data_IF_395051350916
#
_entry.id   IF_395051350916
#
_cell.length_a   1.000
_cell.length_b   1.000
_cell.length_c   1.000
_cell.angle_alpha   90.00
_cell.angle_beta   90.00
_cell.angle_gamma   90.00
#
_symmetry.space_group_name_H-M   'P 1'
#
loop_
_entity.id
_entity.type
_entity.pdbx_description
1 polymer ?
#
# COMPACT_ATOMS: atom_id res chain seq x y z
N UNK A 1 -2.75 -10.76 -36.19
CA UNK A 1 -2.29 -9.47 -35.21
C UNK A 1 -3.79 -9.88 -34.10
N UNK A 2 -4.88 -10.20 -34.76
CA UNK A 2 -5.74 -10.40 -33.22
C UNK A 2 -5.55 -11.11 -32.02
N UNK A 3 -4.66 -12.57 -32.28
CA UNK A 3 -4.43 -13.16 -31.39
C UNK A 3 -3.75 -12.61 -30.30
N UNK A 4 -2.77 -11.81 -31.00
CA UNK A 4 -1.90 -11.11 -29.90
C UNK A 4 -2.02 -10.00 -28.99
N UNK A 5 -3.16 -8.99 -29.88
CA UNK A 5 -3.71 -8.46 -29.08
C UNK A 5 -5.26 -8.56 -28.45
N UNK A 6 -5.24 -9.68 -28.38
CA UNK A 6 -6.14 -10.25 -27.34
C UNK A 6 -5.55 -11.14 -26.07
N UNK A 7 -4.50 -11.31 -26.00
CA UNK A 7 -3.29 -11.90 -25.18
C UNK A 7 -3.18 -10.56 -24.31
N UNK A 8 -2.50 -9.48 -25.00
CA UNK A 8 -2.55 -8.17 -24.61
C UNK A 8 -3.41 -7.95 -23.44
N UNK A 9 -4.66 -8.00 -23.87
CA UNK A 9 -6.07 -7.55 -23.44
C UNK A 9 -6.07 -8.64 -22.09
N UNK A 10 -5.60 -9.83 -22.32
CA UNK A 10 -6.21 -11.05 -21.28
C UNK A 10 -5.31 -10.59 -20.39
N UNK A 11 -4.26 -10.44 -20.60
CA UNK A 11 -2.40 -10.12 -19.15
C UNK A 11 -3.14 -8.82 -18.74
N UNK A 12 -3.45 -8.36 -19.31
CA UNK A 12 -4.29 -6.80 -18.67
C UNK A 12 -5.42 -6.26 -17.76
N UNK A 13 -6.15 -7.82 -18.06
CA UNK A 13 -7.23 -7.83 -17.38
C UNK A 13 -7.10 -8.73 -16.24
N UNK A 14 -5.90 -9.78 -16.35
CA UNK A 14 -5.38 -10.46 -15.02
C UNK A 14 -4.39 -9.47 -14.02
N UNK A 15 -3.69 -8.28 -14.59
CA UNK A 15 -3.43 -7.24 -14.08
C UNK A 15 -4.31 -6.51 -12.79
N UNK A 16 -5.67 -6.04 -13.68
CA UNK A 16 -6.55 -5.30 -12.74
C UNK A 16 -7.04 -6.39 -11.69
N UNK A 17 -7.62 -7.51 -11.95
CA UNK A 17 -7.70 -8.55 -11.07
C UNK A 17 -7.30 -8.69 -9.72
N UNK A 18 -5.73 -8.60 -10.00
CA UNK A 18 -4.79 -8.91 -8.89
C UNK A 18 -4.83 -7.46 -8.36
N UNK A 19 -4.83 -6.32 -8.83
CA UNK A 19 -4.94 -5.35 -8.48
C UNK A 19 -5.52 -5.34 -7.22
N UNK A 20 -7.28 -5.63 -7.24
CA UNK A 20 -8.33 -5.37 -6.44
C UNK A 20 -8.06 -6.23 -5.11
N UNK A 21 -7.18 -8.05 -5.34
CA UNK A 21 -6.83 -8.37 -4.05
C UNK A 21 -5.55 -7.85 -3.41
N UNK A 22 -4.58 -6.29 -4.10
CA UNK A 22 -3.52 -5.67 -3.80
C UNK A 22 -3.76 -4.94 -2.49
N UNK A 23 -5.04 -4.43 -3.28
CA UNK A 23 -5.94 -3.30 -2.27
C UNK A 23 -6.53 -3.85 -1.08
N UNK A 24 -7.50 -4.61 -1.23
CA UNK A 24 -8.21 -5.15 -0.51
C UNK A 24 -6.97 -5.71 0.87
N UNK A 25 -6.21 -6.30 0.43
CA UNK A 25 -4.98 -6.24 1.47
C UNK A 25 -4.23 -5.37 1.99
N UNK A 26 -3.94 -4.32 1.61
CA UNK A 26 -3.55 -2.82 1.71
C UNK A 26 -4.26 -2.46 2.63
N UNK A 27 -5.68 -2.27 2.38
CA UNK A 27 -6.65 -1.45 3.24
C UNK A 27 -7.12 -2.31 4.58
N UNK A 28 -6.73 -3.74 4.52
CA UNK A 28 -6.64 -4.62 6.11
C UNK A 28 -5.56 -4.31 6.47
N UNK A 29 -4.31 -4.45 6.41
CA UNK A 29 -3.06 -3.82 6.99
C UNK A 29 -3.35 -2.68 7.35
N UNK A 30 -3.65 -2.03 6.80
CA UNK A 30 -3.80 0.05 7.00
C UNK A 30 -5.22 0.37 8.59
N UNK A 31 -6.10 -0.67 8.23
CA UNK A 31 -7.17 -0.50 9.04
C UNK A 31 -6.60 -1.07 10.23
N UNK A 32 -6.20 -2.64 10.54
CA UNK A 32 -5.37 -3.05 11.24
C UNK A 32 -4.25 -1.83 12.24
N UNK A 33 -3.47 -1.25 11.20
CA UNK A 33 -2.20 -0.76 11.72
C UNK A 33 -2.69 0.62 12.77
N UNK A 34 -4.03 1.21 11.69
CA UNK A 34 -4.61 2.06 12.54
C UNK A 34 -5.18 1.97 13.73
N UNK A 35 -6.29 0.61 13.69
CA UNK A 35 -6.92 0.27 14.66
C UNK A 35 -5.62 -0.34 16.04
N UNK A 36 -4.78 -0.73 15.73
CA UNK A 36 -3.73 -1.11 17.11
C UNK A 36 -3.00 0.17 17.33
N UNK A 37 -2.37 0.95 16.70
CA UNK A 37 -1.78 2.29 16.98
C UNK A 37 -2.96 3.35 18.13
N UNK A 38 -3.93 3.08 17.50
CA UNK A 38 -5.57 3.78 18.33
C UNK A 38 -5.05 2.84 20.08
N UNK A 39 -4.95 1.83 19.82
CA UNK A 39 -5.23 1.09 21.14
C UNK A 39 -4.03 0.97 21.79
N UNK A 40 -2.58 1.57 20.87
CA UNK A 40 -1.45 1.71 21.89
C UNK A 40 -1.80 3.08 22.76
N UNK A 41 -2.40 4.29 22.02
CA UNK A 41 -2.66 5.57 22.62
C UNK A 41 -2.87 5.46 23.82
N UNK A 42 -4.48 4.67 23.66
CA UNK A 42 -5.51 4.46 25.21
C UNK A 42 -5.53 3.79 26.40
N UNK A 43 -4.37 3.02 25.49
CA UNK A 43 -3.40 2.43 27.17
C UNK A 43 -2.52 3.36 27.64
N UNK A 44 -1.65 3.92 26.54
CA UNK A 44 -1.03 4.61 27.17
C UNK A 44 -1.55 5.98 27.90
N UNK A 45 -2.53 6.36 27.58
CA UNK A 45 -3.19 7.31 28.17
C UNK A 45 -3.82 7.21 29.35
N UNK A 46 -4.37 6.07 29.54
CA UNK A 46 -4.46 5.33 30.63
C UNK A 46 -3.28 4.91 31.49
N UNK A 47 -2.14 4.87 31.43
CA UNK A 47 -1.41 4.92 32.54
C UNK A 47 -0.33 5.98 32.97
N UNK A 48 -0.92 7.29 31.83
CA UNK A 48 -0.19 8.26 32.04
C UNK A 48 -1.21 9.20 32.74
N UNK A 49 -2.79 8.76 32.61
CA UNK A 49 -3.23 9.30 34.09
C UNK A 49 -3.12 8.64 35.08
N UNK A 50 -2.99 7.48 35.25
CA UNK A 50 -2.51 7.02 36.93
C UNK A 50 -1.12 7.65 37.31
N UNK A 51 -0.10 8.08 36.28
CA UNK A 51 1.07 9.31 36.50
C UNK A 51 1.00 10.20 37.27
N UNK A 52 -0.01 11.00 36.41
CA UNK A 52 -0.85 12.13 36.84
C UNK A 52 -1.32 12.33 38.09
N UNK A 53 -2.33 11.09 38.71
CA UNK A 53 -2.74 10.94 40.34
C UNK A 53 -1.45 11.24 41.05
N UNK A 54 -0.40 10.59 40.64
CA UNK A 54 0.64 10.46 41.77
C UNK A 54 1.54 11.76 41.80
N UNK A 55 1.83 12.41 40.88
CA UNK A 55 2.36 13.37 40.52
C UNK A 55 1.70 14.58 41.36
N UNK A 56 0.19 14.21 41.20
CA UNK A 56 -0.39 15.16 41.85
C UNK A 56 0.17 15.04 43.32
N UNK A 57 -0.12 14.10 44.27
CA UNK A 57 0.02 14.11 45.29
C UNK A 57 1.74 14.40 45.56
N UNK A 58 3.20 13.90 44.74
CA UNK A 58 4.19 14.51 45.13
C UNK A 58 3.97 15.83 45.10
N UNK A 59 3.78 16.81 44.09
CA UNK A 59 4.01 18.23 43.98
C UNK A 59 3.00 18.55 45.25
N UNK A 60 1.95 18.12 45.62
CA UNK A 60 1.20 18.53 46.78
C UNK A 60 2.18 18.72 48.28
N UNK A 61 2.72 17.43 48.41
CA UNK A 61 3.83 16.81 49.09
C UNK A 61 5.10 17.67 49.17
N UNK A 62 5.20 18.21 48.26
CA UNK A 62 6.71 18.97 48.31
C UNK A 62 7.00 20.61 48.48
N UNK A 63 5.16 20.96 47.96
CA UNK A 63 4.78 22.20 48.32
C UNK A 63 4.62 22.42 50.03
N UNK A 64 3.93 21.27 50.88
CA UNK A 64 3.67 21.48 51.91
C UNK A 64 5.07 21.24 52.76
N UNK A 65 6.08 20.70 52.60
CA UNK A 65 7.14 20.58 52.88
C UNK A 65 8.30 21.95 52.97
N UNK A 66 8.15 22.44 51.50
CA UNK A 66 8.79 23.89 51.68
C UNK A 66 8.24 24.76 52.40
N UNK A 67 6.72 25.16 52.18
CA UNK A 67 5.86 25.77 53.01
C UNK A 67 6.44 25.14 54.87
N UNK A 68 6.88 24.35 55.06
CA UNK A 68 6.81 23.62 56.82
C UNK A 68 8.16 23.94 57.08
N UNK A 69 9.50 24.50 56.27
CA UNK A 69 10.60 24.56 56.57
C UNK A 69 11.33 23.77 56.44
N UNK A 70 10.90 22.26 55.63
CA UNK A 70 11.98 21.02 55.85
C UNK A 70 12.17 20.76 54.66
N UNK A 71 11.85 21.60 54.11
CA UNK A 71 13.02 21.40 52.43
C UNK A 71 13.18 22.87 51.35
N UNK A 72 13.84 22.82 50.91
CA UNK A 72 14.37 23.90 49.73
C UNK A 72 13.18 24.03 48.68
N UNK A 73 13.03 25.37 48.30
CA UNK A 73 11.89 25.61 47.70
C UNK A 73 12.31 24.79 45.95
N UNK A 74 13.46 24.67 45.65
CA UNK A 74 14.00 24.16 44.87
C UNK A 74 12.88 22.75 44.59
N UNK A 75 12.50 21.53 45.26
CA UNK A 75 11.90 20.31 45.18
C UNK A 75 10.88 20.92 44.88
N UNK A 76 10.11 21.76 45.27
CA UNK A 76 8.58 22.06 44.65
C UNK A 76 8.65 22.17 43.20
N UNK A 77 9.98 23.76 42.63
CA UNK A 77 9.85 23.65 42.03
C UNK A 77 10.02 22.84 40.81
N UNK A 78 10.87 22.07 41.01
CA UNK A 78 11.12 20.49 40.12
C UNK A 78 9.72 19.84 40.17
N UNK A 79 9.14 19.57 41.25
CA UNK A 79 7.96 18.98 40.93
C UNK A 79 6.81 19.34 40.23
N UNK A 80 6.66 20.71 40.43
CA UNK A 80 5.54 21.25 39.69
C UNK A 80 6.13 21.49 37.98
N UNK A 81 7.42 21.41 37.61
CA UNK A 81 8.04 21.24 36.74
C UNK A 81 7.25 20.05 35.83
N UNK A 82 7.47 19.23 36.52
CA UNK A 82 7.43 17.55 36.24
C UNK A 82 5.66 17.36 36.08
N UNK A 83 5.24 17.72 36.63
CA UNK A 83 3.41 18.16 37.01
C UNK A 83 3.17 18.81 35.32
N UNK A 84 3.82 19.65 34.81
CA UNK A 84 3.31 20.50 33.81
C UNK A 84 3.88 19.57 32.81
N UNK A 85 4.55 19.05 32.81
CA UNK A 85 5.43 17.94 31.30
C UNK A 85 4.53 17.26 30.96
N UNK A 86 4.12 16.58 32.49
CA UNK A 86 3.30 15.61 32.00
C UNK A 86 1.73 15.85 31.82
N UNK A 87 0.99 16.99 32.22
CA UNK A 87 -0.11 17.33 31.54
C UNK A 87 0.31 17.94 30.21
N UNK A 88 1.15 18.39 29.87
CA UNK A 88 1.25 18.57 28.06
C UNK A 88 1.41 17.11 27.28
N UNK A 89 2.23 16.21 28.26
CA UNK A 89 2.20 14.55 27.27
C UNK A 89 0.88 14.29 27.41
N UNK A 90 0.05 14.12 28.14
CA UNK A 90 -1.49 13.83 28.32
C UNK A 90 -2.58 14.98 27.28
N UNK A 91 -2.31 15.86 26.84
CA UNK A 91 -3.13 16.76 25.89
C UNK A 91 -2.47 16.51 25.00
N UNK A 92 -0.95 16.07 24.48
CA UNK A 92 -0.50 15.79 23.14
C UNK A 92 -1.13 14.11 22.79
N UNK A 93 -1.58 13.35 23.68
CA UNK A 93 -1.50 12.10 23.22
C UNK A 93 -3.71 11.84 23.38
N UNK A 94 -4.16 12.94 24.12
CA UNK A 94 -5.48 12.86 23.64
C UNK A 94 -5.49 13.72 21.63
N UNK A 95 -4.41 14.61 21.59
CA UNK A 95 -4.49 14.92 20.62
C UNK A 95 -4.01 13.73 19.85
N UNK A 96 -2.95 12.66 19.88
CA UNK A 96 -2.99 12.12 18.75
C UNK A 96 -4.09 10.59 18.44
N UNK A 97 -4.75 10.78 19.68
CA UNK A 97 -5.86 9.85 19.71
C UNK A 97 -6.72 10.28 18.96
N UNK A 98 -7.34 11.50 18.91
CA UNK A 98 -8.48 12.32 18.22
C UNK A 98 -7.96 12.45 16.58
N UNK A 99 -6.55 12.27 16.43
CA UNK A 99 -6.00 12.37 14.99
C UNK A 99 -6.01 10.87 13.94
N UNK A 100 -5.85 9.72 14.97
CA UNK A 100 -5.79 8.61 15.04
C UNK A 100 -7.47 7.64 14.71
N UNK A 101 -8.32 8.74 15.68
CA UNK A 101 -9.70 8.11 15.30
C UNK A 101 -10.27 8.79 13.72
N UNK A 102 -9.84 9.78 13.72
CA UNK A 102 -10.21 10.51 12.16
C UNK A 102 -9.46 9.30 11.05
N UNK A 103 -8.16 8.90 11.03
CA UNK A 103 -7.71 8.62 10.31
C UNK A 103 -8.11 7.09 9.95
N UNK A 104 -8.70 6.35 11.16
CA UNK A 104 -9.22 4.91 11.25
C UNK A 104 -10.91 5.44 10.39
N UNK A 105 -11.45 6.38 10.99
CA UNK A 105 -13.00 6.58 10.29
C UNK A 105 -13.23 7.03 8.75
N UNK A 106 -11.14 7.65 8.59
CA UNK A 106 -11.62 7.64 7.01
C UNK A 106 -11.37 6.48 5.99
N UNK A 107 -10.35 5.45 6.61
CA UNK A 107 -10.11 4.09 6.27
C UNK A 107 -11.31 3.09 5.52
N UNK A 108 -12.63 3.37 7.08
CA UNK A 108 -13.21 2.69 7.23
C UNK A 108 -14.79 3.42 6.53
N UNK A 109 -15.09 4.18 6.02
CA UNK A 109 -15.58 5.16 5.72
C UNK A 109 -16.68 5.55 6.38
N UNK A 110 -16.44 5.86 7.35
CA UNK A 110 -17.48 6.00 8.44
C UNK A 110 -17.26 7.47 9.14
N UNK A 111 -18.19 8.14 9.31
CA UNK A 111 -18.41 8.95 10.31
C UNK A 111 -18.40 8.92 11.72
N UNK A 112 -18.05 7.76 12.77
CA UNK A 112 -18.47 7.26 13.66
C UNK A 112 -16.83 7.39 14.04
N UNK A 113 -16.47 8.00 15.18
CA UNK A 113 -15.76 7.71 16.21
C UNK A 113 -15.67 6.98 17.09
N UNK A 114 -14.61 5.39 16.45
CA UNK A 114 -14.54 4.69 17.25
C UNK A 114 -13.49 4.16 18.22
N UNK A 115 -13.57 3.41 18.69
CA UNK A 115 -12.21 3.19 19.91
C UNK A 115 -12.22 1.84 20.15
N UNK A 116 -10.74 1.52 20.67
CA UNK A 116 -10.76 -0.18 20.59
C UNK A 116 -11.12 -0.44 22.23
N UNK A 117 -11.82 -1.94 22.35
CA UNK A 117 -11.99 -2.30 23.54
C UNK A 117 -11.43 -1.79 24.54
N UNK A 118 -12.00 -1.69 25.91
CA UNK A 118 -11.09 -0.97 27.08
C UNK A 118 -10.20 -2.59 27.74
N UNK A 119 -9.25 -3.09 27.02
CA UNK A 119 -8.96 -4.38 27.10
C UNK A 119 -7.33 -4.17 27.34
N UNK A 120 -6.63 -4.51 28.26
CA UNK A 120 -4.72 -4.49 27.99
C UNK A 120 -4.36 -4.85 26.40
N UNK A 121 -4.21 -4.70 25.88
CA UNK A 121 -3.21 -4.25 24.45
C UNK A 121 -2.11 -5.82 24.79
N UNK A 122 -2.23 -7.12 24.52
CA UNK A 122 -1.62 -8.26 24.45
C UNK A 122 -0.45 -7.80 23.35
N UNK A 123 0.65 -9.00 23.42
CA UNK A 123 1.74 -8.37 22.49
C UNK A 123 1.43 -9.02 21.63
N UNK A 124 1.50 -9.03 20.11
CA UNK A 124 1.00 -9.59 18.61
C UNK A 124 2.42 -10.50 18.61
N UNK A 125 2.21 -11.71 18.41
CA UNK A 125 3.21 -12.78 17.95
C UNK A 125 3.95 -12.79 16.42
N UNK A 126 4.61 -12.50 15.98
CA UNK A 126 5.08 -12.67 15.08
C UNK A 126 4.87 -13.97 14.16
N UNK A 127 3.94 -14.13 12.86
CA UNK A 127 3.44 -15.20 11.98
C UNK A 127 4.66 -15.83 11.37
N UNK A 128 4.91 -16.62 11.37
CA UNK A 128 5.46 -18.07 10.86
C UNK A 128 5.76 -17.96 9.52
N UNK A 129 6.86 -17.20 8.74
CA UNK A 129 7.10 -16.92 7.56
C UNK A 129 6.80 -17.61 6.20
N UNK A 130 5.48 -17.62 5.90
CA UNK A 130 4.89 -18.60 4.90
C UNK A 130 5.89 -18.38 3.68
N UNK A 131 6.22 -19.54 3.49
CA UNK A 131 7.64 -19.24 2.37
C UNK A 131 6.68 -19.64 0.75
N UNK A 132 5.71 -19.86 0.58
CA UNK A 132 5.19 -20.77 -0.89
C UNK A 132 4.56 -19.52 -1.47
N UNK A 133 3.92 -18.11 -1.47
CA UNK A 133 3.45 -16.95 -1.45
C UNK A 133 4.25 -15.89 -2.21
N UNK A 134 4.46 -15.21 -3.47
CA UNK A 134 5.45 -14.19 -4.09
C UNK A 134 3.81 -13.12 -3.52
N UNK A 135 4.78 -11.81 -2.43
CA UNK A 135 3.90 -11.35 -2.03
C UNK A 135 3.23 -10.52 -3.33
N UNK A 136 2.07 -9.74 -2.79
CA UNK A 136 1.24 -8.92 -3.88
C UNK A 136 1.63 -8.12 -4.97
N UNK A 137 2.20 -7.52 -3.74
CA UNK A 137 3.14 -6.37 -4.86
C UNK A 137 4.17 -6.48 -6.07
N UNK A 138 4.63 -7.55 -5.68
CA UNK A 138 5.76 -8.32 -6.09
C UNK A 138 4.86 -8.94 -7.45
N UNK A 139 3.59 -10.09 -7.26
CA UNK A 139 2.82 -10.37 -8.33
C UNK A 139 2.53 -9.40 -9.30
N UNK A 140 2.01 -7.70 -8.55
CA UNK A 140 1.75 -7.23 -9.86
C UNK A 140 2.55 -6.67 -10.50
N UNK A 141 3.63 -6.03 -10.17
CA UNK A 141 5.23 -5.99 -11.00
C UNK A 141 5.61 -7.06 -12.03
N UNK A 142 5.08 -8.22 -11.60
CA UNK A 142 5.56 -9.15 -12.25
C UNK A 142 4.69 -9.92 -13.67
N UNK A 143 3.22 -9.01 -13.40
CA UNK A 143 1.65 -8.90 -14.16
C UNK A 143 2.18 -7.73 -15.36
N UNK A 144 2.98 -6.77 -14.81
CA UNK A 144 3.34 -5.51 -15.63
C UNK A 144 4.61 -6.80 -16.86
N UNK A 145 5.42 -7.02 -16.40
CA UNK A 145 6.47 -8.03 -17.50
C UNK A 145 5.55 -8.25 -18.17
N UNK A 146 4.69 -9.70 -18.15
CA UNK A 146 3.47 -9.92 -18.64
C UNK A 146 3.21 -9.38 -20.14
N UNK A 147 2.37 -7.94 -19.33
CA UNK A 147 1.92 -7.02 -19.92
C UNK A 147 3.01 -6.84 -21.26
N UNK A 148 4.29 -5.98 -20.68
CA UNK A 148 4.71 -5.50 -21.65
C UNK A 148 5.58 -6.87 -22.82
N UNK A 149 5.76 -8.22 -22.74
CA UNK A 149 5.87 -9.02 -23.23
C UNK A 149 4.83 -9.61 -24.16
N UNK A 150 3.58 -9.37 -23.71
CA UNK A 150 2.28 -9.28 -24.74
C UNK A 150 2.18 -8.26 -25.95
N UNK A 151 2.96 -6.75 -25.08
CA UNK A 151 3.46 -5.59 -26.28
C UNK A 151 4.32 -6.05 -27.24
N UNK A 152 5.34 -6.45 -26.96
CA UNK A 152 6.27 -6.87 -27.72
C UNK A 152 5.54 -7.78 -29.22
N UNK A 153 4.63 -8.98 -28.63
CA UNK A 153 3.93 -10.32 -29.54
C UNK A 153 3.46 -9.01 -30.79
N UNK A 154 2.64 -7.96 -30.18
CA UNK A 154 1.50 -7.61 -30.68
C UNK A 154 2.51 -6.64 -31.72
N UNK A 155 3.37 -5.31 -31.64
CA UNK A 155 4.23 -5.06 -32.96
C UNK A 155 5.04 -6.12 -33.56
N UNK A 156 5.32 -7.00 -33.19
CA UNK A 156 5.87 -8.01 -33.79
C UNK A 156 5.41 -8.89 -34.95
N UNK A 157 3.82 -8.39 -34.52
CA UNK A 157 2.78 -8.80 -35.30
C UNK A 157 1.46 -8.18 -36.66
N UNK A 158 2.21 -6.33 -36.42
CA UNK A 158 2.25 -5.41 -36.65
C UNK A 158 3.10 -5.63 -38.44
N UNK A 159 4.33 -6.18 -38.43
CA UNK A 159 4.58 -6.28 -39.62
C UNK A 159 4.51 -7.43 -40.44
N UNK A 160 3.31 -7.91 -40.19
CA UNK A 160 2.76 -9.12 -40.96
C UNK A 160 1.89 -9.51 -41.87
N UNK A 161 1.48 -9.79 -42.66
CA UNK A 161 0.36 -9.72 -44.00
C UNK A 161 -1.00 -9.46 -43.10
N UNK A 162 -1.56 -8.70 -43.11
CA UNK A 162 -2.72 -8.46 -42.57
C UNK A 162 -3.86 -8.96 -43.72
N UNK A 163 -4.80 -10.04 -43.54
CA UNK A 163 -5.78 -10.24 -43.86
C UNK A 163 -7.42 -10.21 -43.33
N UNK A 164 -8.07 -9.55 -44.43
CA UNK A 164 -9.29 -9.15 -44.04
C UNK A 164 -10.75 -9.72 -44.82
N UNK A 165 -11.84 -10.03 -44.29
CA UNK A 165 -13.26 -10.30 -45.34
C UNK A 165 -14.72 -9.30 -44.61
N UNK A 166 -15.06 -8.79 -46.00
CA UNK A 166 -16.06 -7.72 -45.50
C UNK A 166 -17.33 -8.45 -46.37
N UNK A 167 -18.80 -8.73 -45.84
CA UNK A 167 -19.54 -8.72 -46.79
C UNK A 167 -20.42 -7.12 -46.15
N UNK A 168 -20.73 -7.15 -47.27
CA UNK A 168 -21.96 -5.33 -47.71
C UNK A 168 -23.10 -5.86 -48.40
N UNK A 169 -24.12 -4.97 -47.53
CA UNK A 169 -25.18 -5.20 -48.28
C UNK A 169 -25.74 -3.63 -48.23
N UNK A 170 -25.93 -2.24 -49.56
CA UNK A 170 -25.79 -1.28 -49.90
C UNK A 170 -26.97 -0.82 -50.70
N UNK A 171 -27.67 0.17 -50.44
CA UNK A 171 -28.83 0.92 -51.06
C UNK A 171 -28.33 1.55 -52.16
N UNK A 172 -28.17 1.52 -53.53
CA UNK A 172 -27.74 2.51 -54.56
C UNK A 172 -29.28 3.54 -54.94
N UNK A 173 -29.14 4.44 -55.01
CA UNK A 173 -30.27 5.37 -55.69
C UNK A 173 -30.29 4.91 -57.38
N UNK A 174 -31.34 4.89 -57.55
CA UNK A 174 -32.02 4.38 -58.62
C UNK A 174 -32.00 2.63 -58.53
N UNK A 175 -31.75 1.47 -57.97
CA UNK A 175 -31.46 0.41 -57.92
C UNK A 175 -32.89 0.10 -56.61
N UNK A 176 -33.14 -1.38 -57.36
CA UNK A 176 -35.05 -1.52 -56.70
C UNK A 176 -34.21 -2.74 -55.75
N UNK A 177 -33.29 -3.61 -55.93
CA UNK A 177 -32.77 -4.64 -54.52
C UNK A 177 -31.00 -3.45 -54.48
N UNK A 178 -30.99 -4.02 -52.92
CA UNK A 178 -29.43 -3.81 -52.53
C UNK A 178 -28.41 -4.33 -52.95
N UNK A 179 -27.17 -3.60 -53.22
CA UNK A 179 -25.96 -4.09 -53.99
C UNK A 179 -25.32 -5.04 -52.33
N UNK A 180 -25.53 -6.35 -52.74
CA UNK A 180 -24.92 -6.81 -51.72
C UNK A 180 -23.80 -7.89 -52.75
N UNK A 181 -23.12 -7.76 -51.70
CA UNK A 181 -21.75 -8.68 -52.07
C UNK A 181 -20.39 -9.37 -50.69
N UNK A 182 -19.74 -9.89 -51.06
CA UNK A 182 -18.25 -9.73 -50.24
C UNK A 182 -16.78 -9.19 -51.26
N UNK A 183 -16.27 -9.24 -49.92
CA UNK A 183 -14.81 -8.81 -50.40
C UNK A 183 -13.67 -9.51 -49.30
N UNK A 184 -12.42 -10.05 -50.32
CA UNK A 184 -11.34 -10.42 -49.14
C UNK A 184 -10.38 -9.43 -49.69
N UNK A 185 -9.32 -9.07 -48.97
CA UNK A 185 -8.05 -8.34 -48.64
C UNK A 185 -6.51 -8.64 -48.23
N UNK A 186 -6.15 -8.76 -48.76
CA UNK A 186 -4.64 -9.15 -47.84
C UNK A 186 -3.86 -7.42 -48.19
N UNK A 187 -3.41 -7.17 -47.07
CA UNK A 187 -2.20 -5.92 -46.74
C UNK A 187 -1.11 -6.53 -46.51
N UNK A 188 0.36 -6.21 -47.28
CA UNK A 188 1.31 -6.46 -46.98
C UNK A 188 2.34 -5.13 -47.10
N UNK A 189 3.11 -5.04 -45.69
CA UNK A 189 3.86 -4.27 -45.50
C UNK A 189 4.99 -4.35 -46.19
N UNK A 190 5.70 -3.37 -47.44
CA UNK A 190 6.48 -3.23 -48.60
C UNK A 190 7.31 -2.63 -47.61
N UNK A 191 7.42 -1.73 -47.38
CA UNK A 191 8.14 -0.42 -46.58
C UNK A 191 8.77 -0.38 -45.18
N UNK A 192 9.63 0.51 -44.32
CA UNK A 192 9.63 0.47 -43.21
C UNK A 192 10.61 -0.65 -42.39
N UNK A 193 10.78 -1.67 -42.57
CA UNK A 193 11.13 -2.58 -41.93
C UNK A 193 12.58 -2.33 -40.95
N UNK A 194 13.56 -1.18 -40.95
CA UNK A 194 14.05 -0.62 -39.94
C UNK A 194 13.34 0.22 -39.03
N UNK A 195 12.40 0.81 -39.41
CA UNK A 195 11.28 1.51 -37.98
C UNK A 195 10.53 0.01 -37.22
N UNK A 196 10.16 -0.57 -38.40
CA UNK A 196 9.58 -1.99 -37.38
C UNK A 196 11.18 -2.19 -36.25
N UNK A 197 11.48 -2.62 -37.08
CA UNK A 197 12.54 -3.25 -35.82
C UNK A 197 12.75 -2.49 -34.90
N UNK A 198 13.31 -1.01 -34.99
CA UNK A 198 13.26 0.05 -33.89
C UNK A 198 12.28 -0.04 -33.05
N UNK A 199 10.57 -0.40 -33.61
CA UNK A 199 9.80 -0.25 -32.78
C UNK A 199 9.80 -1.55 -31.58
N UNK A 200 10.24 -2.34 -32.19
CA UNK A 200 10.49 -3.83 -31.20
C UNK A 200 11.50 -4.05 -30.25
N UNK A 201 12.62 -2.73 -30.66
CA UNK A 201 13.76 -3.00 -29.98
C UNK A 201 13.32 -2.02 -28.90
N UNK A 202 12.63 -1.01 -29.09
CA UNK A 202 11.77 -0.16 -27.99
C UNK A 202 11.19 -0.80 -27.18
N UNK A 203 10.00 -2.11 -27.91
CA UNK A 203 9.10 -2.65 -27.55
C UNK A 203 10.06 -3.91 -26.09
N UNK A 204 11.28 -3.87 -26.61
CA UNK A 204 12.35 -5.25 -25.94
C UNK A 204 12.93 -4.08 -24.55
N UNK A 205 12.96 -2.99 -24.74
CA UNK A 205 13.56 -2.29 -23.56
C UNK A 205 12.33 -2.14 -22.50
N UNK A 206 11.29 -1.62 -22.95
CA UNK A 206 10.18 -1.64 -22.47
C UNK A 206 10.19 -2.88 -20.97
N UNK A 207 10.26 -4.21 -21.73
CA UNK A 207 10.01 -5.33 -20.90
C UNK A 207 11.58 -5.35 -20.45
N UNK A 208 12.76 -4.87 -20.28
CA UNK A 208 13.62 -4.71 -19.72
C UNK A 208 13.93 -3.77 -18.27
N UNK A 209 13.06 -2.74 -18.97
CA UNK A 209 12.69 -1.79 -17.78
C UNK A 209 11.51 -2.29 -16.44
N UNK A 210 10.53 -2.81 -16.95
CA UNK A 210 9.61 -3.78 -16.24
C UNK A 210 10.51 -4.68 -15.66
N UNK A 211 11.11 -5.55 -15.44
CA UNK A 211 12.16 -6.36 -15.22
C UNK A 211 12.82 -5.76 -14.10
N UNK A 212 13.86 -4.48 -14.56
CA UNK A 212 14.42 -3.76 -13.54
C UNK A 212 13.80 -3.58 -12.50
N UNK A 213 12.97 -2.41 -12.53
CA UNK A 213 11.59 -2.39 -11.65
C UNK A 213 11.31 -3.45 -10.57
N UNK A 214 10.62 -4.38 -11.38
CA UNK A 214 10.42 -5.63 -10.40
C UNK A 214 11.66 -5.85 -9.84
N UNK A 215 13.08 -6.74 -9.83
CA UNK A 215 14.24 -6.70 -9.29
C UNK A 215 14.69 -5.56 -8.21
N UNK A 216 13.99 -4.50 -8.48
CA UNK A 216 14.35 -3.19 -7.41
C UNK A 216 13.28 -3.07 -6.11
N UNK A 217 12.19 -3.69 -6.82
CA UNK A 217 10.73 -3.95 -5.49
C UNK A 217 11.33 -5.19 -4.92
N UNK A 218 11.49 -6.27 -5.56
CA UNK A 218 12.31 -7.38 -4.89
C UNK A 218 13.36 -7.40 -3.83
N UNK A 219 14.36 -6.14 -4.03
CA UNK A 219 15.10 -5.76 -2.92
C UNK A 219 14.97 -5.20 -1.94
N UNK A 220 13.76 -4.22 -2.18
CA UNK A 220 13.16 -3.25 -1.18
C UNK A 220 12.30 -3.77 -0.18
N UNK A 221 11.58 -5.26 -0.86
CA UNK A 221 11.08 -5.80 -0.02
C UNK A 221 11.74 -7.05 0.74
N UNK A 222 12.92 -7.09 0.17
CA UNK A 222 13.86 -7.73 1.14
C UNK A 222 14.49 -7.59 2.38
N UNK A 223 15.41 -6.40 1.79
CA UNK A 223 15.85 -5.69 2.82
C UNK A 223 14.69 -4.79 3.89
N UNK A 224 13.77 -4.65 3.62
CA UNK A 224 12.24 -4.19 4.57
C UNK A 224 11.67 -5.62 6.08
N UNK A 225 12.35 -6.98 5.01
CA UNK A 225 11.50 -8.49 5.83
C UNK A 225 13.02 -7.99 7.10
N UNK A 226 14.13 -7.71 6.29
CA UNK A 226 15.23 -7.88 6.85
C UNK A 226 15.27 -7.23 8.61
N UNK A 227 15.06 -6.18 8.00
CA UNK A 227 14.73 -4.70 9.13
C UNK A 227 13.85 -5.14 10.31
N UNK A 228 12.72 -5.63 9.75
CA UNK A 228 11.93 -6.07 10.45
C UNK A 228 11.66 -7.03 11.46
N UNK A 229 12.82 -8.27 11.07
CA UNK A 229 13.28 -9.44 11.89
C UNK A 229 13.82 -8.88 12.59
N UNK A 230 15.12 -8.42 12.43
CA UNK A 230 16.22 -7.25 13.27
C UNK A 230 15.53 -6.70 14.60
N UNK A 231 14.19 -5.89 13.92
CA UNK A 231 13.67 -5.46 15.14
C UNK A 231 13.21 -5.83 16.24
N UNK A 232 12.22 -7.31 15.71
CA UNK A 232 11.79 -8.40 16.63
C UNK A 232 12.95 -9.03 17.58
N UNK A 233 13.99 -9.33 16.99
CA UNK A 233 14.81 -9.92 17.73
C UNK A 233 15.55 -8.71 18.86
N UNK A 234 15.21 -7.66 18.57
CA UNK A 234 15.84 -6.78 19.64
C UNK A 234 14.77 -6.08 20.75
N UNK A 235 13.46 -6.39 20.52
CA UNK A 235 12.58 -6.47 21.13
C UNK A 235 12.12 -7.77 21.70
N UNK A 236 12.81 -8.93 21.35
CA UNK A 236 12.41 -10.13 22.31
C UNK A 236 13.57 -10.12 23.23
N UNK A 237 15.35 -9.97 23.00
CA UNK A 237 16.26 -9.41 23.71
C UNK A 237 15.77 -8.83 25.18
N UNK A 238 15.11 -7.72 24.67
CA UNK A 238 14.72 -6.55 25.71
C UNK A 238 14.23 -7.27 26.68
N UNK A 239 13.61 -7.73 26.74
CA UNK A 239 12.12 -8.63 27.40
C UNK A 239 12.89 -10.20 28.09
N UNK A 240 14.04 -10.47 27.95
CA UNK A 240 14.74 -11.70 28.15
C UNK A 240 15.95 -11.29 29.25
N UNK A 241 16.25 -10.20 30.07
CA UNK A 241 16.90 -8.87 30.31
C UNK A 241 16.02 -8.86 31.44
#
# INVERSE_FOLDING_TARGET
>A
MYKAKKNLYNEQLKYYEATTATIDVGLKRDIRTAYYQLWYLQDKQLLFHRLDSIYKSLSAAAILKVKTGDSRGLDSIAANVRMAELQALLQQIGNDINIQQQSLSQLVNSNDLMLPLMQPLDKLTMPAQSADSLHPLLALQSQNINIANAGVSVIKNENKPDFSGRFFSQRLWGASNPFTGFSVTASFPLFGASAYRSKVKTAQAEVQLQQKQFEYQQQLFNTQQLQMQKKWEEITVFYLL
#
